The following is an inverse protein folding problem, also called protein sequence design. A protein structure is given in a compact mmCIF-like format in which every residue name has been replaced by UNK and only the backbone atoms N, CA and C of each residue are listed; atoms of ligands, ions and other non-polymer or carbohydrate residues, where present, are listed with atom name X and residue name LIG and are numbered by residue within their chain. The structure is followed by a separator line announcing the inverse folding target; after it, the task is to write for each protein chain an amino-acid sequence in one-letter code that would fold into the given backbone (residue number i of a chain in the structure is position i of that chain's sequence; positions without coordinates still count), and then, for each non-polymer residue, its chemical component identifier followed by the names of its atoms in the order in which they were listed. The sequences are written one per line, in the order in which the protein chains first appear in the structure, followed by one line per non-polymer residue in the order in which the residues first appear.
data_IF_721918624578
#
_entry.id   IF_721918624578
#
_cell.length_a   1.000
_cell.length_b   1.000
_cell.length_c   1.000
_cell.angle_alpha   90.00
_cell.angle_beta   90.00
_cell.angle_gamma   90.00
#
_symmetry.space_group_name_H-M   'P 1'
#
loop_
_entity.id
_entity.type
_entity.pdbx_description
1 polymer ?
#
# COMPACT_ATOMS: atom_id res chain seq x y z
N UNK A 1 -3.30 44.10 52.32
CA UNK A 1 -4.54 44.74 52.32
C UNK A 1 -5.55 43.64 51.22
N UNK A 2 -6.44 43.05 52.02
CA UNK A 2 -7.43 42.87 52.25
C UNK A 2 -8.64 43.69 51.47
N UNK A 3 -9.82 42.90 51.32
CA UNK A 3 -10.80 42.00 51.94
C UNK A 3 -11.56 41.65 50.78
N UNK A 4 -12.09 40.25 50.77
CA UNK A 4 -13.38 39.73 50.47
C UNK A 4 -14.64 40.18 51.40
N UNK A 5 -15.68 40.76 51.41
CA UNK A 5 -16.89 39.45 51.46
C UNK A 5 -18.22 40.15 50.38
N UNK A 6 -19.11 39.03 50.73
CA UNK A 6 -20.49 39.01 50.69
C UNK A 6 -21.19 38.37 49.11
N UNK A 7 -22.01 37.16 49.51
CA UNK A 7 -22.98 36.73 50.02
C UNK A 7 -24.09 37.37 48.95
N UNK A 8 -24.92 36.72 48.55
CA UNK A 8 -26.42 36.53 49.01
C UNK A 8 -26.93 35.40 48.30
N UNK A 9 -27.57 34.41 48.48
CA UNK A 9 -28.40 33.48 48.50
C UNK A 9 -30.07 33.77 48.23
N UNK A 10 -30.93 33.03 47.30
CA UNK A 10 -32.09 33.14 47.41
C UNK A 10 -32.97 32.13 46.67
N UNK A 11 -33.72 31.21 47.21
CA UNK A 11 -34.21 29.95 47.38
C UNK A 11 -35.74 30.80 46.93
N UNK A 12 -36.22 30.49 45.96
CA UNK A 12 -38.19 30.41 45.76
C UNK A 12 -38.47 29.06 44.96
N UNK A 13 -39.73 28.70 45.64
CA UNK A 13 -40.05 27.35 45.18
C UNK A 13 -41.25 27.61 44.19
N UNK A 14 -41.57 26.06 43.57
CA UNK A 14 -43.27 25.91 42.63
C UNK A 14 -43.74 27.19 42.44
N UNK A 15 -44.52 26.91 41.68
CA UNK A 15 -45.81 27.02 40.76
C UNK A 15 -46.51 26.21 39.95
N UNK A 16 -47.09 24.83 40.47
CA UNK A 16 -47.70 24.63 39.51
C UNK A 16 -49.50 25.32 38.65
N UNK A 17 -49.19 24.51 37.79
CA UNK A 17 -50.81 24.95 36.89
C UNK A 17 -51.20 23.82 36.63
N UNK A 18 -52.83 22.99 37.13
CA UNK A 18 -53.33 22.02 36.70
C UNK A 18 -54.55 23.27 35.42
N UNK A 19 -54.45 22.77 34.31
CA UNK A 19 -55.50 22.86 33.55
C UNK A 19 -55.96 21.34 32.71
N UNK A 20 -57.15 20.91 33.20
CA UNK A 20 -57.99 19.99 32.78
C UNK A 20 -58.41 20.44 31.46
N UNK A 21 -59.06 19.53 30.72
CA UNK A 21 -59.92 19.62 29.30
C UNK A 21 -59.41 19.85 28.06
N UNK A 22 -58.82 19.07 27.27
CA UNK A 22 -59.61 18.71 26.22
C UNK A 22 -59.19 16.77 25.78
N UNK A 23 -60.55 17.05 25.35
CA UNK A 23 -60.76 15.18 25.17
C UNK A 23 -60.27 14.85 23.42
N UNK A 24 -60.03 13.51 23.42
CA UNK A 24 -59.85 12.84 22.11
C UNK A 24 -59.13 13.35 21.19
N UNK A 25 -57.74 12.84 21.29
CA UNK A 25 -56.98 12.25 19.68
C UNK A 25 -56.17 10.98 20.23
N UNK A 26 -56.94 9.38 20.01
CA UNK A 26 -55.84 8.54 19.44
C UNK A 26 -54.75 8.54 20.10
N UNK A 27 -54.96 6.98 20.98
CA UNK A 27 -53.62 6.19 21.86
C UNK A 27 -52.86 5.85 20.46
N UNK A 28 -51.65 6.11 20.16
CA UNK A 28 -50.68 5.17 19.13
C UNK A 28 -50.34 3.73 19.89
N UNK A 29 -51.28 2.82 19.32
CA UNK A 29 -50.80 1.42 19.80
C UNK A 29 -48.91 1.53 19.19
N UNK A 30 -48.24 1.06 20.50
CA UNK A 30 -46.63 0.89 20.20
C UNK A 30 -46.90 -1.30 19.61
N UNK A 31 -46.04 -0.86 18.14
CA UNK A 31 -46.22 -1.95 17.70
C UNK A 31 -44.50 -2.58 18.07
N UNK A 32 -44.09 -4.06 18.28
CA UNK A 32 -43.37 -4.61 19.06
C UNK A 32 -41.73 -3.92 18.45
N UNK A 33 -41.78 -3.65 17.28
CA UNK A 33 -40.86 -2.72 16.23
C UNK A 33 -39.96 -1.65 16.80
N UNK A 34 -41.17 -0.81 17.21
CA UNK A 34 -41.33 0.45 17.92
C UNK A 34 -40.18 0.50 19.33
N UNK A 35 -40.62 -0.65 19.98
CA UNK A 35 -39.80 -1.00 21.52
C UNK A 35 -38.36 -1.24 21.14
N UNK A 36 -38.24 -2.39 20.26
CA UNK A 36 -36.64 -2.60 19.83
C UNK A 36 -36.45 -1.88 19.49
N UNK A 37 -36.55 -0.70 18.89
CA UNK A 37 -35.99 0.59 18.11
C UNK A 37 -35.64 1.37 19.17
N UNK A 38 -36.44 1.33 20.71
CA UNK A 38 -36.44 2.16 22.08
C UNK A 38 -35.19 1.39 22.67
N UNK A 39 -35.90 0.11 22.94
CA UNK A 39 -34.50 -0.62 23.73
C UNK A 39 -33.09 -0.80 22.69
N UNK A 40 -32.93 -0.80 21.66
CA UNK A 40 -31.38 -0.28 20.85
C UNK A 40 -31.05 1.30 20.58
N UNK A 41 -31.93 2.09 20.44
CA UNK A 41 -31.33 3.53 21.03
C UNK A 41 -31.26 3.89 22.61
N UNK A 42 -31.93 2.80 23.39
CA UNK A 42 -31.20 3.08 24.99
C UNK A 42 -30.31 2.45 24.97
N UNK A 43 -29.95 1.43 24.32
CA UNK A 43 -28.57 0.51 24.64
C UNK A 43 -27.09 1.33 23.67
N UNK A 44 -27.57 2.07 22.57
CA UNK A 44 -26.87 2.70 22.25
C UNK A 44 -26.53 3.97 22.43
N UNK A 45 -27.50 4.41 23.98
CA UNK A 45 -26.77 5.56 24.38
C UNK A 45 -25.91 5.55 26.14
N UNK A 46 -26.15 4.04 26.14
CA UNK A 46 -24.97 3.32 27.52
C UNK A 46 -23.97 3.21 26.36
N UNK A 47 -23.72 3.35 24.83
CA UNK A 47 -22.21 3.20 24.38
C UNK A 47 -21.91 4.46 24.10
N UNK A 48 -22.67 5.58 24.47
CA UNK A 48 -21.70 6.95 24.49
C UNK A 48 -20.69 7.41 25.64
N UNK A 49 -19.36 7.12 25.48
CA UNK A 49 -18.46 7.14 26.27
C UNK A 49 -17.62 5.69 26.82
N UNK A 50 -17.52 4.75 25.43
CA UNK A 50 -16.44 4.15 25.81
C UNK A 50 -14.71 4.52 25.10
N UNK A 51 -14.18 5.13 26.66
CA UNK A 51 -12.87 5.19 25.26
C UNK A 51 -12.37 4.22 24.90
N UNK A 52 -11.50 4.53 24.23
CA UNK A 52 -10.95 3.73 22.97
C UNK A 52 -11.63 2.73 21.85
N UNK A 53 -12.43 3.90 21.24
CA UNK A 53 -13.85 3.86 19.85
C UNK A 53 -12.00 3.00 18.81
N UNK A 54 -12.71 1.81 18.48
CA UNK A 54 -11.85 1.33 17.54
C UNK A 54 -12.82 0.27 16.63
N UNK A 55 -12.75 -0.05 15.37
CA UNK A 55 -13.66 -1.23 14.88
C UNK A 55 -12.75 -1.98 13.92
N UNK A 56 -12.83 -3.36 13.75
CA UNK A 56 -12.48 -3.95 12.96
C UNK A 56 -13.55 -4.80 11.80
N UNK A 57 -13.56 -4.15 10.63
CA UNK A 57 -13.93 -4.78 9.28
C UNK A 57 -13.59 -5.88 8.84
N UNK A 58 -14.23 -7.30 8.98
CA UNK A 58 -13.70 -8.32 8.34
C UNK A 58 -13.59 -8.66 6.76
N UNK A 59 -12.97 -9.16 6.05
CA UNK A 59 -13.11 -8.93 4.64
C UNK A 59 -13.52 -7.58 3.38
N UNK A 60 -13.12 -6.68 4.60
CA UNK A 60 -13.55 -5.21 3.67
C UNK A 60 -12.76 -5.08 2.32
N UNK A 61 -11.51 -5.75 2.19
CA UNK A 61 -11.07 -5.36 0.85
C UNK A 61 -11.13 -7.29 0.42
N UNK A 62 -12.05 -7.52 -0.93
CA UNK A 62 -11.03 -8.57 -1.72
C UNK A 62 -10.25 -8.70 -1.76
N UNK A 63 -10.12 -10.35 -1.42
CA UNK A 63 -8.54 -10.99 -1.32
C UNK A 63 -7.60 -10.77 -2.95
N UNK A 64 -8.37 -11.18 -4.19
CA UNK A 64 -7.61 -10.70 -5.31
C UNK A 64 -7.43 -9.14 -5.07
N UNK A 65 -7.82 -7.79 -4.87
CA UNK A 65 -7.49 -6.62 -4.37
C UNK A 65 -6.39 -6.34 -3.63
N UNK A 66 -6.28 -7.27 -2.59
CA UNK A 66 -5.02 -7.10 -1.85
C UNK A 66 -4.07 -7.83 -2.45
N UNK A 67 -3.96 -8.59 -3.21
CA UNK A 67 -3.08 -9.33 -4.02
C UNK A 67 -2.38 -8.10 -5.25
N UNK A 68 -3.33 -7.61 -5.89
CA UNK A 68 -3.66 -6.21 -6.46
C UNK A 68 -2.30 -5.45 -5.88
N UNK A 69 -2.99 -4.86 -4.60
CA UNK A 69 -2.24 -3.90 -3.65
C UNK A 69 -0.96 -4.47 -3.46
N UNK A 70 -0.59 -5.97 -3.13
CA UNK A 70 0.45 -6.25 -3.12
C UNK A 70 1.59 -6.18 -4.03
N UNK A 71 1.11 -6.77 -5.28
CA UNK A 71 2.05 -6.23 -6.78
C UNK A 71 2.50 -4.67 -6.68
N UNK A 72 1.72 -3.67 -6.73
CA UNK A 72 1.56 -2.49 -6.83
C UNK A 72 2.62 -2.27 -5.87
N UNK A 73 2.78 -2.58 -4.32
CA UNK A 73 3.78 -2.28 -3.38
C UNK A 73 4.99 -2.88 -3.85
N UNK A 74 5.29 -4.11 -3.92
CA UNK A 74 6.32 -4.44 -4.27
C UNK A 74 7.13 -4.59 -5.42
N UNK A 75 6.71 -4.26 -6.43
CA UNK A 75 7.23 -3.55 -7.54
C UNK A 75 7.48 -2.24 -7.53
N UNK A 76 7.14 -1.08 -7.08
CA UNK A 76 7.55 0.28 -6.91
C UNK A 76 7.88 0.72 -5.45
N UNK A 77 8.17 -0.08 -4.30
CA UNK A 77 8.56 -0.04 -2.87
C UNK A 77 9.86 0.58 -2.93
N UNK A 78 10.11 1.58 -2.24
CA UNK A 78 11.44 2.38 -2.12
C UNK A 78 11.21 1.91 -0.44
N UNK A 79 13.20 2.24 0.10
CA UNK A 79 13.05 2.17 1.22
C UNK A 79 12.70 3.17 2.38
N UNK A 80 11.63 2.53 3.63
CA UNK A 80 11.28 3.26 4.26
C UNK A 80 12.13 3.95 5.09
N UNK A 81 10.91 5.10 6.20
CA UNK A 81 12.08 5.89 6.65
C UNK A 81 12.53 5.42 8.31
N UNK A 82 11.98 3.99 8.53
CA UNK A 82 12.09 3.45 9.42
C UNK A 82 12.87 1.86 9.28
N UNK A 83 13.59 1.44 10.12
CA UNK A 83 14.72 0.13 10.05
C UNK A 83 13.65 -0.93 9.26
N UNK A 84 13.79 -1.61 8.51
CA UNK A 84 13.65 -3.08 7.82
C UNK A 84 12.00 -2.42 7.39
N UNK A 85 11.88 -1.36 7.00
CA UNK A 85 10.54 -0.57 6.18
C UNK A 85 10.63 -0.21 4.83
N UNK A 86 9.72 -0.61 3.75
CA UNK A 86 9.20 -0.36 2.50
C UNK A 86 8.40 -0.15 2.47
N UNK A 87 8.29 1.39 1.65
CA UNK A 87 6.93 2.21 1.83
C UNK A 87 6.57 2.22 0.34
N UNK A 88 5.67 2.55 -0.22
CA UNK A 88 5.04 3.06 -1.73
C UNK A 88 3.94 4.17 -1.53
N UNK A 89 3.99 5.58 -1.59
CA UNK A 89 3.10 6.46 -1.52
C UNK A 89 2.71 7.29 -2.60
N UNK A 90 1.68 7.42 -2.94
CA UNK A 90 0.86 8.06 -4.32
C UNK A 90 1.85 9.16 -5.24
N UNK A 91 2.01 9.86 -4.24
CA UNK A 91 3.52 10.47 -4.46
C UNK A 91 4.63 10.09 -5.38
N UNK A 92 5.19 8.78 -4.48
CA UNK A 92 6.09 8.41 -5.82
C UNK A 92 5.66 7.55 -6.90
N UNK A 93 4.43 6.79 -6.62
CA UNK A 93 4.32 5.92 -7.54
C UNK A 93 3.90 7.56 -9.06
N UNK A 94 3.91 8.91 -8.63
CA UNK A 94 4.05 9.96 -10.03
C UNK A 94 5.18 10.36 -10.18
N UNK A 95 5.79 10.11 -9.36
CA UNK A 95 7.21 10.33 -9.50
C UNK A 95 8.08 9.33 -10.30
N UNK A 96 7.73 8.29 -10.22
CA UNK A 96 8.45 7.14 -11.21
C UNK A 96 7.70 6.76 -12.43
N UNK A 97 6.99 7.47 -12.86
CA UNK A 97 6.18 7.02 -13.54
C UNK A 97 5.09 6.34 -13.70
N UNK A 98 4.83 5.87 -12.32
CA UNK A 98 3.66 4.84 -12.60
C UNK A 98 2.31 5.63 -11.97
N UNK A 99 2.06 6.64 -11.82
CA UNK A 99 0.83 7.50 -11.95
C UNK A 99 -0.40 6.50 -12.21
N UNK A 100 -0.31 5.77 -13.01
CA UNK A 100 -1.52 4.58 -13.30
C UNK A 100 -2.05 3.78 -12.07
N UNK A 101 -1.04 3.05 -11.78
CA UNK A 101 -1.13 2.35 -10.19
C UNK A 101 -1.51 2.90 -8.81
N UNK A 102 -2.16 3.97 -9.13
CA UNK A 102 -3.29 4.73 -8.00
C UNK A 102 -4.71 4.49 -8.23
N UNK A 103 -5.11 4.04 -9.65
CA UNK A 103 -6.49 4.01 -10.10
C UNK A 103 -6.77 2.78 -9.05
N UNK A 104 -6.23 1.25 -8.71
CA UNK A 104 -6.42 0.57 -7.93
C UNK A 104 -6.98 0.99 -6.54
N UNK A 105 -6.41 2.08 -5.97
CA UNK A 105 -6.52 2.09 -4.42
C UNK A 105 -7.56 3.32 -4.53
N UNK A 106 -7.70 3.98 -5.22
CA UNK A 106 -8.96 5.16 -5.29
C UNK A 106 -9.98 4.78 -4.73
N UNK A 107 -10.64 3.67 -5.42
CA UNK A 107 -11.79 3.06 -4.70
C UNK A 107 -11.62 2.91 -3.14
N UNK A 108 -11.03 2.32 -2.96
CA UNK A 108 -10.32 1.83 -1.30
C UNK A 108 -10.48 3.03 -0.40
N UNK A 109 -9.76 4.04 -0.98
CA UNK A 109 -9.51 5.62 -0.18
C UNK A 109 -10.80 5.71 0.14
N UNK A 110 -11.73 6.16 -0.92
CA UNK A 110 -13.33 6.50 -0.86
C UNK A 110 -14.05 5.81 0.24
N UNK A 111 -14.09 4.20 0.00
CA UNK A 111 -14.95 3.35 0.59
C UNK A 111 -14.47 3.74 2.13
N UNK A 112 -13.28 3.66 2.73
CA UNK A 112 -12.00 3.52 3.94
C UNK A 112 -12.64 4.54 4.40
N UNK A 113 -12.56 6.05 3.85
CA UNK A 113 -13.47 7.38 4.28
C UNK A 113 -14.61 7.39 4.98
N UNK A 114 -15.57 6.91 4.37
CA UNK A 114 -16.83 6.67 4.32
C UNK A 114 -17.25 5.72 5.74
N UNK A 115 -16.23 4.94 5.76
CA UNK A 115 -16.32 3.93 6.94
C UNK A 115 -16.24 4.35 8.24
N UNK A 116 -15.02 4.95 8.12
CA UNK A 116 -14.43 6.21 9.14
C UNK A 116 -15.69 6.72 9.31
N UNK A 117 -16.39 7.79 8.37
CA UNK A 117 -17.13 8.62 9.00
C UNK A 117 -18.62 8.08 9.22
N UNK A 118 -18.91 6.64 9.15
CA UNK A 118 -19.96 6.23 9.38
C UNK A 118 -19.79 5.83 11.21
N UNK A 119 -18.50 5.09 11.17
CA UNK A 119 -18.48 4.82 12.57
C UNK A 119 -18.35 5.69 13.98
N UNK A 120 -17.44 6.46 13.33
CA UNK A 120 -17.26 8.01 13.77
C UNK A 120 -18.24 9.19 14.27
N UNK A 121 -19.33 9.09 13.17
CA UNK A 121 -20.58 10.00 13.08
C UNK A 121 -19.58 11.25 12.75
N UNK A 122 -19.09 11.60 11.34
CA UNK A 122 -18.65 12.60 11.35
C UNK A 122 -18.72 12.41 9.74
N UNK A 123 -19.81 12.24 9.33
CA UNK A 123 -19.67 12.78 7.26
C UNK A 123 -19.53 13.34 7.31
N UNK A 124 -18.85 13.66 6.03
CA UNK A 124 -18.44 14.58 5.20
C UNK A 124 -17.32 15.42 5.75
N UNK A 125 -16.76 15.22 6.87
CA UNK A 125 -16.05 15.91 7.35
C UNK A 125 -14.81 15.54 7.28
N UNK A 126 -14.17 14.85 6.88
CA UNK A 126 -12.91 14.00 6.30
C UNK A 126 -12.20 14.30 5.35
N UNK A 127 -10.79 14.61 5.35
CA UNK A 127 -9.98 14.87 4.40
C UNK A 127 -9.04 13.72 4.53
N UNK A 128 -8.58 12.71 3.41
CA UNK A 128 -7.61 11.44 3.51
C UNK A 128 -6.32 12.56 3.48
N UNK A 129 -5.57 12.32 4.78
CA UNK A 129 -4.04 12.82 4.89
C UNK A 129 -2.85 12.64 4.07
N UNK A 130 -2.91 10.91 4.78
CA UNK A 130 -2.26 10.21 3.99
C UNK A 130 -2.29 9.15 3.14
N UNK A 131 -2.44 8.58 2.02
CA UNK A 131 -2.30 7.07 1.80
C UNK A 131 -0.86 6.33 1.36
N UNK A 132 -0.51 5.45 1.83
CA UNK A 132 0.42 4.32 1.39
C UNK A 132 0.30 3.56 1.60
N UNK A 133 1.27 2.87 1.22
CA UNK A 133 1.39 0.89 1.06
C UNK A 133 2.64 0.51 2.05
N UNK A 134 2.89 0.12 3.01
CA UNK A 134 3.93 -0.13 3.63
C UNK A 134 4.30 -1.92 3.72
N UNK A 135 5.20 -2.04 3.61
CA UNK A 135 5.63 -3.61 4.35
C UNK A 135 6.80 -3.46 5.30
N UNK A 136 6.66 -4.52 6.59
CA UNK A 136 7.23 -4.31 7.48
C UNK A 136 8.28 -5.79 7.36
N UNK A 137 9.47 -5.19 7.19
CA UNK A 137 9.91 -6.67 6.75
C UNK A 137 10.67 -7.28 7.80
N UNK A 138 11.38 -8.81 8.09
CA UNK A 138 12.15 -9.06 9.28
C UNK A 138 12.85 -8.06 10.49
N UNK A 139 12.49 -7.99 11.44
CA UNK A 139 13.53 -7.15 12.27
C UNK A 139 12.44 -5.84 12.23
N UNK A 140 11.39 -5.89 11.19
CA UNK A 140 10.80 -4.23 11.55
C UNK A 140 9.90 -4.56 12.86
N UNK A 141 10.02 -3.32 13.86
CA UNK A 141 8.97 -2.93 14.71
C UNK A 141 8.88 -1.73 15.15
N UNK A 142 7.87 -1.28 15.86
CA UNK A 142 7.13 -0.21 16.64
C UNK A 142 6.61 -0.19 17.97
N UNK A 143 7.13 0.41 18.84
CA UNK A 143 6.97 0.69 19.99
C UNK A 143 5.74 1.63 20.46
N UNK A 144 5.12 1.45 22.06
CA UNK A 144 4.09 2.34 22.14
C UNK A 144 3.41 3.69 21.44
N UNK A 145 2.74 4.24 20.69
CA UNK A 145 2.84 5.18 20.26
C UNK A 145 1.16 5.89 19.86
N UNK A 146 0.61 6.69 19.94
CA UNK A 146 -0.38 7.36 19.40
C UNK A 146 0.23 8.22 17.35
N UNK A 147 -1.04 7.63 16.92
CA UNK A 147 -0.73 8.87 15.45
C UNK A 147 -0.55 9.87 15.10
N UNK A 148 -0.67 10.68 16.26
CA UNK A 148 -0.87 11.97 16.43
C UNK A 148 0.35 12.37 17.64
N UNK A 149 1.01 11.33 17.84
CA UNK A 149 1.96 12.34 18.86
C UNK A 149 2.77 12.97 19.23
N UNK A 150 3.50 13.36 17.77
CA UNK A 150 4.21 14.30 17.12
C UNK A 150 3.76 15.77 16.79
N UNK A 151 4.27 16.92 16.95
CA UNK A 151 3.82 18.31 16.36
C UNK A 151 2.87 18.28 14.76
N UNK A 152 4.42 17.47 14.04
CA UNK A 152 3.88 17.26 12.44
C UNK A 152 3.01 16.05 12.61
N UNK A 153 2.20 15.25 12.80
CA UNK A 153 0.98 14.86 13.20
C UNK A 153 -0.18 15.05 13.88
N UNK A 154 -0.21 16.26 14.43
CA UNK A 154 -1.32 16.81 15.54
C UNK A 154 -2.75 16.91 14.55
N UNK A 155 -2.43 16.90 13.56
CA UNK A 155 -3.75 17.03 12.43
C UNK A 155 -4.49 15.44 12.27
N UNK A 156 -3.79 14.59 12.53
CA UNK A 156 -4.68 12.73 12.26
C UNK A 156 -5.42 13.02 13.36
N UNK A 157 -6.74 13.11 13.14
CA UNK A 157 -7.76 12.20 13.88
C UNK A 157 -8.11 11.12 13.79
N UNK A 158 -8.04 10.31 12.74
CA UNK A 158 -8.11 9.14 12.85
C UNK A 158 -7.72 8.10 12.13
N UNK A 159 -7.63 6.71 11.75
CA UNK A 159 -6.76 6.04 10.91
C UNK A 159 -7.30 4.90 10.66
N UNK A 160 -7.06 3.94 9.27
CA UNK A 160 -7.71 3.04 8.98
C UNK A 160 -6.49 2.16 8.30
N UNK A 161 -6.41 1.06 8.98
CA UNK A 161 -4.74 -0.16 8.39
C UNK A 161 -5.73 -1.40 7.93
N UNK A 162 -5.37 -1.19 6.18
CA UNK A 162 -5.64 -2.53 5.60
C UNK A 162 -4.62 -3.50 5.90
N UNK A 163 -4.99 -4.87 6.16
CA UNK A 163 -4.36 -5.99 5.87
C UNK A 163 -4.06 -6.56 4.54
N UNK A 164 -3.31 -6.22 3.63
CA UNK A 164 -3.07 -6.87 2.31
C UNK A 164 -2.48 -8.65 2.59
N UNK A 165 -1.94 -9.01 3.37
CA UNK A 165 -1.32 -10.43 3.55
C UNK A 165 -1.77 -10.61 5.21
N UNK A 166 -1.38 -12.06 5.63
CA UNK A 166 -1.86 -12.79 6.17
C UNK A 166 -0.77 -13.56 7.57
N UNK A 167 -1.39 -13.05 8.33
CA UNK A 167 -0.30 -13.68 9.83
C UNK A 167 -0.08 -15.16 9.64
N UNK A 168 0.92 -15.94 10.23
CA UNK A 168 1.29 -17.22 9.85
C UNK A 168 1.14 -17.66 8.79
N UNK A 169 0.94 -16.90 7.73
CA UNK A 169 0.92 -17.63 6.25
C UNK A 169 1.83 -17.03 5.25
N UNK A 170 1.53 -15.93 5.31
CA UNK A 170 2.68 -14.87 4.76
C UNK A 170 3.81 -14.48 5.39
N UNK A 171 3.90 -13.99 6.70
CA UNK A 171 4.78 -13.84 7.69
C UNK A 171 4.49 -13.99 8.89
N UNK A 172 5.63 -14.33 10.33
CA UNK A 172 5.24 -14.33 11.73
C UNK A 172 6.03 -13.49 12.26
N UNK A 173 5.41 -12.96 13.35
CA UNK A 173 5.48 -11.62 14.03
C UNK A 173 4.52 -10.31 13.60
N UNK A 174 4.75 -9.23 14.03
CA UNK A 174 4.68 -8.19 13.58
C UNK A 174 2.72 -8.05 14.15
N UNK A 175 2.51 -8.50 15.30
CA UNK A 175 0.89 -8.68 15.51
C UNK A 175 0.62 -6.91 16.03
N UNK A 176 -0.15 -6.56 16.10
CA UNK A 176 -0.58 -5.23 16.68
C UNK A 176 -1.21 -5.17 17.92
N UNK A 177 -1.09 -4.24 18.48
CA UNK A 177 -1.15 -4.20 20.03
C UNK A 177 -1.83 -2.89 20.25
N UNK A 178 -2.32 -2.95 21.07
CA UNK A 178 -3.39 -1.69 21.45
C UNK A 178 -2.97 -1.55 23.08
N UNK A 179 -2.87 -0.72 23.89
CA UNK A 179 -2.33 -0.89 24.93
C UNK A 179 -3.37 -1.25 26.04
N UNK A 180 -4.34 -0.51 25.73
CA UNK A 180 -6.00 -0.31 26.65
C UNK A 180 -6.71 -0.41 25.58
N UNK A 181 -8.35 -0.66 26.39
CA UNK A 181 -9.46 -1.55 25.36
C UNK A 181 -9.52 -2.18 24.91
N UNK A 182 -10.85 -2.89 24.17
CA UNK A 182 -10.90 -4.03 23.28
C UNK A 182 -11.07 -3.40 21.74
N UNK A 183 -10.81 -4.77 20.86
CA UNK A 183 -9.93 -5.09 20.63
C UNK A 183 -8.55 -5.15 21.69
N UNK A 184 -7.80 -5.25 21.99
CA UNK A 184 -6.27 -5.68 22.36
C UNK A 184 -5.61 -5.75 21.64
N UNK A 185 -5.35 -6.90 20.84
CA UNK A 185 -4.74 -7.35 20.30
C UNK A 185 -5.53 -8.03 18.86
N UNK A 186 -4.51 -7.53 17.57
CA UNK A 186 -5.44 -7.45 15.95
C UNK A 186 -3.95 -8.39 15.49
N UNK A 187 -4.69 -9.69 14.85
CA UNK A 187 -3.90 -10.65 14.57
C UNK A 187 -4.27 -10.11 12.72
N UNK A 188 -3.15 -9.65 11.78
CA UNK A 188 -3.12 -9.40 10.60
C UNK A 188 -3.90 -10.50 9.80
N UNK A 189 -5.11 -10.10 8.91
CA UNK A 189 -5.44 -10.90 8.07
C UNK A 189 -6.07 -10.60 7.16
N UNK A 190 -5.53 -10.78 5.45
CA UNK A 190 -6.04 -10.23 4.32
C UNK A 190 -7.26 -9.64 4.13
N UNK A 191 -7.25 -9.01 4.00
CA UNK A 191 -8.83 -8.28 3.12
C UNK A 191 -9.03 -7.52 4.30
N UNK A 192 -9.11 -7.52 5.45
CA UNK A 192 -9.39 -6.72 7.09
C UNK A 192 -8.79 -5.48 7.23
N UNK A 193 -9.58 -4.72 7.75
CA UNK A 193 -9.39 -3.03 8.40
C UNK A 193 -9.41 -2.69 9.62
N UNK A 194 -8.89 -2.58 10.17
CA UNK A 194 -8.99 -1.61 11.61
C UNK A 194 -8.67 0.04 11.71
N UNK A 195 -9.87 0.51 12.09
CA UNK A 195 -10.04 1.81 11.86
C UNK A 195 -10.46 2.42 13.96
N UNK A 196 -9.14 3.69 13.94
CA UNK A 196 -9.07 3.94 15.70
C UNK A 196 -9.01 5.15 15.07
N UNK A 197 -8.99 6.13 16.50
CA UNK A 197 -8.76 7.51 16.61
C UNK A 197 -7.29 7.59 16.99
N UNK A 198 -6.46 8.86 16.07
CA UNK A 198 -5.16 8.59 15.86
C UNK A 198 -4.38 9.43 17.80
N UNK A 199 -5.64 9.32 18.17
CA UNK A 199 -5.20 10.18 19.66
C UNK A 199 -4.27 8.97 20.65
N UNK A 200 -4.10 9.47 21.88
CA UNK A 200 -3.46 8.77 22.91
C UNK A 200 -4.63 7.89 23.71
N UNK A 201 -6.06 7.54 23.29
CA UNK A 201 -7.17 7.28 23.15
C UNK A 201 -6.69 5.50 22.45
N UNK A 202 -6.05 5.69 21.78
CA UNK A 202 -5.50 4.03 20.64
C UNK A 202 -4.00 3.82 20.78
N UNK A 203 -2.93 4.15 21.71
CA UNK A 203 -2.15 3.94 22.01
C UNK A 203 -1.75 2.61 21.53
N UNK A 204 -0.53 2.29 20.80
CA UNK A 204 -0.82 1.31 19.72
C UNK A 204 1.01 0.83 19.62
N UNK A 205 1.23 -0.42 19.34
CA UNK A 205 2.98 -0.72 18.85
C UNK A 205 2.36 -2.28 17.75
N UNK A 206 3.51 -2.51 17.03
CA UNK A 206 3.64 -3.55 16.21
C UNK A 206 4.98 -4.74 16.75
N UNK A 207 4.77 -5.43 17.40
CA UNK A 207 5.26 -6.43 17.35
C UNK A 207 7.01 -6.41 16.50
N UNK A 208 8.23 -6.90 16.44
CA UNK A 208 8.81 -7.02 16.10
C UNK A 208 8.34 -8.45 15.06
N UNK A 209 8.48 -8.35 13.20
CA UNK A 209 8.29 -9.44 12.09
C UNK A 209 9.41 -9.94 12.48
N UNK A 210 9.17 -11.63 12.66
CA UNK A 210 10.23 -12.21 12.80
C UNK A 210 10.41 -13.10 11.78
N UNK A 211 10.12 -13.13 10.50
CA UNK A 211 10.05 -13.96 9.14
C UNK A 211 9.44 -13.14 8.29
N UNK A 212 9.59 -13.10 7.02
CA UNK A 212 8.60 -12.69 6.09
C UNK A 212 8.28 -11.31 6.17
N UNK A 213 7.60 -10.72 5.10
CA UNK A 213 7.32 -9.36 4.75
C UNK A 213 5.83 -9.23 5.37
N UNK A 214 4.59 -8.37 6.18
CA UNK A 214 4.18 -8.24 6.28
C UNK A 214 3.53 -6.53 5.77
N UNK A 215 2.57 -6.90 5.29
CA UNK A 215 2.12 -5.48 4.51
C UNK A 215 0.71 -4.64 4.50
N UNK A 216 0.72 -3.71 4.52
CA UNK A 216 -0.49 -3.19 4.84
C UNK A 216 -0.84 -1.83 3.57
N UNK A 217 -1.91 -1.68 3.29
CA UNK A 217 -2.74 0.30 2.71
C UNK A 217 -2.84 0.83 4.02
N UNK A 218 -1.96 1.61 4.76
CA UNK A 218 -2.65 2.47 5.89
C UNK A 218 -2.63 4.14 5.21
N UNK A 219 -3.87 4.51 5.79
CA UNK A 219 -4.78 5.97 5.42
C UNK A 219 -4.47 6.73 7.08
N UNK A 220 -4.33 8.01 6.53
CA UNK A 220 -4.64 9.01 8.28
C UNK A 220 -5.48 9.56 7.14
N UNK A 221 -6.29 10.42 7.99
CA UNK A 221 -7.64 11.29 8.31
C UNK A 221 -7.56 12.26 9.07
N UNK A 222 -8.03 13.77 8.39
CA UNK A 222 -7.65 15.27 9.03
C UNK A 222 -9.24 15.46 8.75
N UNK A 223 -9.79 15.84 10.20
CA UNK A 223 -10.27 17.08 9.92
C UNK A 223 -9.88 18.89 9.50
N UNK A 224 -8.80 18.95 9.17
CA UNK A 224 -8.55 20.24 8.83
C UNK A 224 -7.95 19.87 7.44
N UNK A 225 -8.63 20.59 6.51
CA UNK A 225 -8.74 20.86 5.00
C UNK A 225 -7.00 21.12 4.67
N UNK A 226 -6.98 21.79 5.33
CA UNK A 226 -5.19 22.35 4.73
C UNK A 226 -3.99 21.09 4.49
N UNK A 227 -4.62 19.68 4.98
CA UNK A 227 -3.59 18.55 5.38
C UNK A 227 -4.39 17.58 4.44
N UNK A 228 -5.40 17.91 3.23
CA UNK A 228 -5.72 17.29 1.90
C UNK A 228 -4.28 16.90 1.15
N UNK A 229 -4.24 15.35 1.15
CA UNK A 229 -3.79 14.98 0.31
C UNK A 229 -3.82 14.70 -1.07
N UNK A 230 -5.05 14.73 -1.76
CA UNK A 230 -5.54 15.01 -3.10
C UNK A 230 -5.07 16.46 -3.69
N UNK A 231 -5.07 17.53 -3.07
CA UNK A 231 -4.63 18.75 -3.79
C UNK A 231 -2.88 18.70 -4.11
N UNK A 232 -2.63 17.83 -3.17
CA UNK A 232 -1.16 17.96 -3.47
C UNK A 232 -0.88 16.87 -5.15
N UNK A 233 -1.60 15.65 -4.90
CA UNK A 233 -1.36 14.59 -5.89
C UNK A 233 -1.94 14.67 -7.17
N UNK A 234 -2.92 16.35 -6.97
CA UNK A 234 -3.71 16.43 -8.32
C UNK A 234 -2.57 17.53 -8.55
N UNK A 235 -1.67 18.37 -7.97
CA UNK A 235 -0.83 19.10 -8.38
C UNK A 235 0.33 18.77 -9.46
N UNK A 236 1.06 17.28 -8.76
CA UNK A 236 1.77 16.21 -9.36
C UNK A 236 1.27 16.02 -10.50
N UNK A 237 -0.16 15.31 -10.54
CA UNK A 237 -0.51 14.56 -11.99
C UNK A 237 -1.06 15.54 -12.68
N UNK A 238 -0.67 16.86 -12.69
CA UNK A 238 -0.75 18.35 -13.47
C UNK A 238 0.17 18.24 -14.75
N UNK A 239 1.20 17.63 -14.11
CA UNK A 239 2.30 17.77 -14.78
C UNK A 239 2.21 16.64 -16.19
N UNK A 240 1.72 16.02 -15.87
CA UNK A 240 1.55 15.17 -16.88
C UNK A 240 0.32 15.54 -18.22
N UNK A 241 1.27 15.34 -19.38
CA UNK A 241 1.07 15.88 -20.81
C UNK A 241 -0.71 15.04 -20.88
N UNK A 242 -1.25 15.75 -21.37
CA UNK A 242 -2.70 15.24 -21.95
C UNK A 242 -2.42 14.89 -23.21
N UNK A 243 -1.73 15.06 -23.91
CA UNK A 243 -1.63 14.87 -25.73
C UNK A 243 -1.33 13.49 -25.54
N UNK A 244 -0.91 13.10 -24.88
CA UNK A 244 -0.09 11.91 -24.13
C UNK A 244 -1.63 9.84 -24.45
N UNK A 245 -2.53 10.83 -25.26
CA UNK A 245 -3.67 10.22 -25.54
C UNK A 245 -2.79 8.89 -27.16
N UNK A 246 -2.46 9.61 -27.95
CA UNK A 246 -1.97 9.12 -29.04
C UNK A 246 -0.60 8.30 -28.96
N UNK A 247 0.25 8.53 -28.16
CA UNK A 247 1.55 7.87 -28.35
C UNK A 247 1.56 6.49 -27.45
N UNK A 248 2.15 5.55 -28.10
CA UNK A 248 1.97 3.87 -27.51
C UNK A 248 2.50 3.84 -26.07
N UNK A 249 1.88 3.24 -25.65
CA UNK A 249 1.81 2.34 -24.48
C UNK A 249 3.69 2.73 -23.53
N UNK A 250 4.23 2.88 -24.12
CA UNK A 250 5.54 2.65 -24.35
C UNK A 250 5.96 4.38 -23.28
N UNK A 251 5.10 4.67 -23.58
CA UNK A 251 4.77 6.65 -22.76
C UNK A 251 4.86 5.91 -21.05
N UNK A 252 4.21 4.89 -20.54
CA UNK A 252 4.47 4.61 -19.42
C UNK A 252 4.94 3.68 -18.40
N UNK A 253 5.77 3.35 -19.68
CA UNK A 253 7.02 2.33 -18.84
C UNK A 253 7.64 3.23 -16.97
N UNK A 254 7.75 2.27 -16.45
CA UNK A 254 8.67 3.21 -14.87
C UNK A 254 10.07 3.74 -15.08
N UNK A 255 10.22 4.96 -14.35
CA UNK A 255 11.09 5.29 -14.42
C UNK A 255 12.27 5.36 -12.81
N UNK A 256 13.42 4.65 -13.12
CA UNK A 256 13.72 4.33 -11.86
C UNK A 256 13.98 5.67 -10.77
N UNK A 257 13.34 5.56 -9.35
CA UNK A 257 14.01 6.25 -8.42
C UNK A 257 15.40 6.51 -7.92
N UNK A 258 15.73 7.59 -7.52
CA UNK A 258 17.20 7.55 -6.92
C UNK A 258 17.45 6.32 -6.09
N UNK A 259 19.00 6.00 -6.36
CA UNK A 259 19.27 4.45 -5.42
C UNK A 259 19.44 4.94 -4.57
N UNK A 260 19.60 5.77 -3.74
CA UNK A 260 19.63 5.69 -2.37
C UNK A 260 18.13 5.62 -1.58
N UNK A 261 17.05 5.28 -2.30
CA UNK A 261 15.51 4.62 -2.35
C UNK A 261 15.92 3.73 -2.21
N UNK A 262 16.35 3.23 -3.36
CA UNK A 262 16.58 1.13 -3.59
C UNK A 262 17.26 0.71 -3.19
N UNK A 263 18.22 1.30 -2.38
CA UNK A 263 19.21 0.62 -1.38
C UNK A 263 19.35 0.36 -0.67
N UNK A 264 19.21 -1.41 0.04
CA UNK A 264 19.17 -1.70 1.12
C UNK A 264 20.13 -2.29 1.85
N UNK A 265 20.63 -1.71 3.50
CA UNK A 265 20.17 -0.60 4.11
C UNK A 265 20.64 0.45 3.52
N UNK A 266 19.53 1.46 4.09
CA UNK A 266 20.18 2.96 3.02
C UNK A 266 21.41 4.00 3.56
N UNK A 267 22.25 3.25 4.69
CA UNK A 267 23.31 3.78 5.06
C UNK A 267 24.41 2.94 4.20
N UNK A 268 23.89 2.18 3.84
CA UNK A 268 25.07 1.72 2.73
C UNK A 268 24.91 2.17 1.72
N UNK A 269 23.99 3.04 0.76
CA UNK A 269 23.73 3.04 -0.35
C UNK A 269 24.46 4.28 -1.18
N UNK A 270 25.38 4.51 -0.26
CA UNK A 270 26.79 5.51 -0.91
C UNK A 270 27.61 4.79 -0.99
N UNK A 271 28.32 3.42 0.08
CA UNK A 271 29.39 2.67 -0.30
C UNK A 271 29.43 1.12 -1.11
N UNK A 272 28.18 0.96 -0.80
CA UNK A 272 27.31 -0.18 -1.76
C UNK A 272 28.76 -1.42 -0.99
N UNK A 273 28.86 -1.30 0.64
CA UNK A 273 29.76 -2.61 1.22
C UNK A 273 28.82 -3.76 1.53
N UNK A 274 27.73 -3.76 2.05
CA UNK A 274 26.92 -4.49 1.79
C UNK A 274 25.50 -4.43 1.71
N UNK A 275 24.37 -5.22 1.36
CA UNK A 275 23.31 -5.44 1.76
C UNK A 275 22.79 -5.66 0.04
N UNK A 276 21.36 -4.99 -0.47
CA UNK A 276 21.06 -5.04 -2.01
C UNK A 276 20.22 -3.94 -2.49
N UNK A 277 20.32 -3.89 -3.86
CA UNK A 277 18.93 -3.45 -4.23
C UNK A 277 17.78 -3.88 -4.00
N UNK A 278 16.93 -3.52 -3.54
CA UNK A 278 15.29 -4.36 -3.29
C UNK A 278 14.91 -4.75 -4.61
N UNK A 279 14.61 -4.05 -5.77
CA UNK A 279 14.29 -4.79 -6.79
C UNK A 279 15.29 -6.08 -7.86
N UNK A 280 16.60 -6.03 -7.29
CA UNK A 280 17.53 -7.11 -7.51
C UNK A 280 17.80 -7.87 -6.65
N UNK A 281 16.92 -7.99 -5.45
CA UNK A 281 16.67 -8.68 -4.32
C UNK A 281 15.47 -9.46 -4.47
N UNK A 282 14.40 -9.05 -4.74
CA UNK A 282 13.24 -9.66 -5.02
C UNK A 282 13.67 -10.51 -6.57
N UNK A 283 14.03 -9.64 -7.57
CA UNK A 283 13.97 -10.90 -8.33
C UNK A 283 15.11 -12.19 -8.32
N UNK A 284 16.07 -12.01 -7.56
CA UNK A 284 16.68 -12.93 -7.18
C UNK A 284 15.81 -14.12 -6.52
N UNK A 285 15.43 -13.88 -5.59
CA UNK A 285 14.20 -14.30 -4.25
C UNK A 285 13.66 -15.34 -5.24
N UNK A 286 13.09 -14.74 -6.43
CA UNK A 286 11.87 -15.38 -7.42
C UNK A 286 12.70 -16.51 -8.37
N UNK A 287 14.38 -16.12 -8.48
CA UNK A 287 15.19 -16.65 -9.23
C UNK A 287 15.36 -16.50 -10.45
N UNK A 288 15.14 -14.90 -10.99
CA UNK A 288 15.70 -14.39 -12.11
C UNK A 288 16.74 -13.29 -11.64
N UNK A 289 17.39 -13.39 -12.72
CA UNK A 289 18.92 -12.71 -12.96
C UNK A 289 18.94 -11.31 -13.79
N UNK A 290 19.97 -10.53 -14.00
CA UNK A 290 19.74 -9.23 -14.83
C UNK A 290 20.68 -9.69 -16.03
N UNK A 291 20.80 -9.71 -16.85
CA UNK A 291 21.74 -9.15 -18.26
C UNK A 291 21.55 -7.89 -18.63
N UNK A 292 22.86 -7.52 -18.83
CA UNK A 292 22.51 -6.22 -20.07
C UNK A 292 23.76 -6.80 -20.98
N UNK A 293 23.15 -6.22 -22.20
CA UNK A 293 24.39 -6.61 -23.51
C UNK A 293 24.88 -5.38 -23.86
N UNK A 294 24.48 -4.27 -23.25
CA UNK A 294 25.75 -3.37 -22.92
C UNK A 294 26.90 -3.50 -22.25
N UNK A 295 28.09 -4.56 -23.18
CA UNK A 295 29.24 -5.29 -22.62
C UNK A 295 30.12 -4.35 -21.41
N UNK A 296 30.18 -4.92 -20.11
CA UNK A 296 31.29 -4.37 -19.38
C UNK A 296 32.09 -3.97 -20.11
N UNK A 297 32.60 -2.55 -20.20
CA UNK A 297 34.02 -2.59 -20.82
C UNK A 297 34.42 -2.77 -19.02
N UNK A 298 35.35 -4.23 -19.65
CA UNK A 298 36.51 -4.85 -18.54
C UNK A 298 37.67 -3.90 -17.86
N UNK A 299 37.73 -2.59 -17.44
CA UNK A 299 38.71 -1.82 -17.02
C UNK A 299 38.43 -2.20 -15.32
N UNK A 300 39.70 -2.10 -14.74
CA UNK A 300 39.99 -2.62 -13.37
C UNK A 300 38.86 -1.84 -12.51
N UNK A 301 38.62 -1.92 -11.51
CA UNK A 301 37.56 -1.61 -10.58
C UNK A 301 38.38 0.14 -9.70
N UNK A 302 38.27 0.88 -10.62
CA UNK A 302 38.15 2.11 -9.69
C UNK A 302 36.82 2.17 -8.57
N UNK A 303 37.06 3.58 -7.76
CA UNK A 303 35.83 4.01 -6.78
C UNK A 303 34.75 4.60 -7.71
N UNK A 304 34.87 5.06 -8.78
CA UNK A 304 34.08 5.69 -10.08
C UNK A 304 33.59 4.64 -10.92
N UNK A 305 33.56 3.19 -11.01
CA UNK A 305 32.98 2.12 -11.32
C UNK A 305 32.00 1.56 -11.04
N UNK A 306 31.71 1.58 -9.55
CA UNK A 306 30.02 1.48 -8.92
C UNK A 306 29.37 2.44 -9.07
N UNK A 307 29.36 3.30 -9.50
CA UNK A 307 28.23 4.89 -9.88
C UNK A 307 27.84 4.23 -11.57
N UNK A 308 28.94 3.76 -12.37
CA UNK A 308 28.54 3.41 -13.85
C UNK A 308 27.57 2.29 -13.58
N UNK A 309 28.35 1.24 -12.45
CA UNK A 309 27.22 0.06 -12.86
C UNK A 309 25.86 0.11 -12.06
N UNK A 310 25.49 1.04 -11.49
CA UNK A 310 24.06 1.30 -11.04
C UNK A 310 23.27 2.06 -12.15
N UNK A 311 23.78 3.17 -12.77
CA UNK A 311 23.71 3.36 -14.10
C UNK A 311 23.00 2.21 -15.15
N UNK A 312 23.53 0.92 -14.95
CA UNK A 312 22.94 0.09 -15.92
C UNK A 312 21.38 -0.44 -15.91
N UNK A 313 21.11 -0.26 -14.05
CA UNK A 313 19.77 -0.62 -13.44
C UNK A 313 18.60 0.25 -14.11
N UNK A 314 19.33 1.58 -15.42
CA UNK A 314 18.51 2.38 -15.89
C UNK A 314 18.25 2.06 -17.11
N UNK A 315 19.42 1.21 -17.72
CA UNK A 315 19.52 0.91 -19.21
C UNK A 315 18.57 -0.32 -19.84
N UNK A 316 18.35 -0.51 -20.84
CA UNK A 316 17.56 -1.97 -20.96
C UNK A 316 18.26 -2.87 -21.06
N UNK A 317 17.55 -3.83 -20.13
CA UNK A 317 18.00 -5.09 -19.62
C UNK A 317 17.27 -6.38 -19.75
N UNK A 318 17.71 -7.85 -19.78
CA UNK A 318 16.99 -8.94 -20.50
C UNK A 318 16.85 -9.42 -18.93
N UNK A 319 15.78 -10.60 -18.72
CA UNK A 319 15.57 -11.49 -17.55
C UNK A 319 16.37 -12.56 -18.00
N UNK A 320 16.94 -13.57 -17.35
CA UNK A 320 17.21 -14.63 -17.17
C UNK A 320 17.35 -15.61 -16.32
N UNK A 321 16.71 -16.84 -16.62
CA UNK A 321 16.06 -17.68 -15.19
C UNK A 321 17.03 -19.10 -16.10
N UNK A 322 17.39 -20.39 -15.37
CA UNK A 322 17.54 -20.99 -15.22
C UNK A 322 18.48 -21.16 -16.50
N UNK A 323 20.00 -20.69 -16.92
CA UNK A 323 20.38 -20.21 -17.58
C UNK A 323 20.06 -19.99 -19.06
N UNK A 324 18.54 -19.29 -19.05
CA UNK A 324 18.07 -19.35 -20.46
C UNK A 324 17.49 -17.58 -20.09
N UNK A 325 17.95 -16.60 -21.34
CA UNK A 325 17.53 -15.68 -21.83
C UNK A 325 16.32 -15.60 -22.12
N UNK A 326 15.50 -14.21 -21.60
CA UNK A 326 14.28 -13.74 -22.27
C UNK A 326 14.22 -13.62 -23.63
N UNK A 327 13.48 -13.33 -24.38
CA UNK A 327 13.42 -12.31 -25.24
C UNK A 327 13.22 -11.18 -25.79
N UNK A 328 12.19 -10.89 -24.49
CA UNK A 328 12.17 -9.62 -24.50
C UNK A 328 13.39 -8.63 -23.73
N UNK A 329 13.15 -7.44 -24.03
CA UNK A 329 14.21 -6.35 -23.25
C UNK A 329 13.01 -5.91 -22.47
N UNK A 330 13.28 -5.15 -21.32
CA UNK A 330 12.78 -4.25 -20.19
C UNK A 330 13.74 -2.89 -20.38
N UNK A 331 13.00 -2.16 -20.25
CA UNK A 331 13.51 -0.60 -20.21
C UNK A 331 14.61 -0.54 -18.93
N UNK A 332 14.34 -1.07 -17.65
CA UNK A 332 14.46 -0.56 -16.36
C UNK A 332 14.34 -2.12 -15.70
N UNK A 333 15.38 -1.88 -14.65
CA UNK A 333 15.32 -2.88 -13.57
C UNK A 333 14.00 -2.81 -12.80
N UNK A 334 13.05 -1.80 -12.54
CA UNK A 334 11.80 -1.81 -12.27
C UNK A 334 10.60 -2.40 -13.10
N UNK A 335 10.77 -2.00 -14.15
CA UNK A 335 9.95 -2.38 -15.55
C UNK A 335 10.10 -3.95 -15.48
N UNK A 336 11.60 -4.85 -15.73
CA UNK A 336 11.54 -6.31 -15.34
C UNK A 336 10.95 -6.50 -14.05
N UNK A 337 10.76 -6.08 -12.87
CA UNK A 337 10.40 -6.65 -11.84
C UNK A 337 8.55 -6.72 -12.10
N UNK A 338 8.24 -5.48 -12.45
CA UNK A 338 6.84 -4.55 -12.50
C UNK A 338 6.48 -6.62 -13.15
N UNK A 339 6.84 -6.86 -14.20
CA UNK A 339 6.46 -7.54 -15.23
C UNK A 339 6.64 -9.41 -14.73
N UNK A 340 7.87 -9.30 -13.67
CA UNK A 340 7.64 -10.84 -12.97
C UNK A 340 6.58 -10.85 -11.78
N UNK A 341 6.61 -9.91 -10.94
CA UNK A 341 5.83 -9.61 -10.31
C UNK A 341 4.07 -9.60 -10.91
N UNK A 342 3.71 -9.53 -11.48
CA UNK A 342 2.71 -9.20 -12.11
C UNK A 342 2.23 -10.89 -13.01
N UNK A 343 3.54 -11.69 -13.40
CA UNK A 343 3.25 -13.23 -14.06
C UNK A 343 3.33 -14.00 -12.46
N UNK A 344 3.73 -13.38 -11.40
CA UNK A 344 3.86 -13.93 -10.24
C UNK A 344 2.13 -14.19 -9.96
N UNK A 345 1.40 -12.85 -9.58
CA UNK A 345 0.09 -12.71 -9.42
C UNK A 345 -0.73 -13.02 -10.48
N UNK A 346 -0.43 -12.86 -11.74
CA UNK A 346 -1.74 -13.33 -12.77
C UNK A 346 -1.75 -14.59 -13.23
N UNK A 347 -0.61 -15.24 -13.20
CA UNK A 347 -0.19 -16.61 -14.13
C UNK A 347 0.36 -17.73 -13.05
N UNK A 348 1.02 -17.36 -12.20
CA UNK A 348 1.35 -18.48 -10.82
C UNK A 348 0.25 -18.70 -10.10
N UNK A 349 -0.17 -17.51 -9.63
CA UNK A 349 -1.22 -18.01 -8.64
C UNK A 349 -2.57 -18.44 -8.76
N UNK A 350 -2.97 -18.22 -10.33
CA UNK A 350 -4.08 -18.83 -11.12
C UNK A 350 -4.00 -19.76 -11.89
N UNK A 351 -3.40 -21.14 -11.31
CA UNK A 351 -3.37 -22.34 -11.72
C UNK A 351 -5.03 -22.74 -12.42
N UNK A 352 -5.12 -22.36 -13.47
CA UNK A 352 -6.49 -22.71 -14.56
C UNK A 352 -5.22 -23.09 -15.32
N UNK A 353 -5.70 -24.54 -16.02
CA UNK A 353 -5.38 -25.22 -17.16
C UNK A 353 -5.20 -24.27 -18.47
N UNK A 354 -4.24 -23.40 -18.66
CA UNK A 354 -3.71 -23.21 -19.80
C UNK A 354 -2.46 -24.23 -20.10
N UNK A 355 -2.92 -24.66 -21.33
CA UNK A 355 -1.92 -25.54 -21.91
C UNK A 355 -2.03 -24.63 -23.40
N UNK A 356 -0.69 -23.89 -22.88
CA UNK A 356 -0.51 -23.34 -24.35
C UNK A 356 0.98 -23.51 -24.91
N UNK A 357 0.86 -24.58 -25.98
CA UNK A 357 1.59 -24.94 -26.97
C UNK A 357 2.05 -24.01 -27.66
N UNK A 358 2.80 -23.20 -26.72
CA UNK A 358 3.65 -22.23 -28.19
C UNK A 358 5.13 -22.52 -27.92
N UNK A 359 6.14 -22.71 -29.02
CA UNK A 359 7.64 -22.37 -28.52
C UNK A 359 8.13 -21.20 -28.53
N UNK A 360 7.86 -20.14 -27.29
CA UNK A 360 8.45 -18.89 -26.77
C UNK A 360 9.73 -19.03 -27.62
N UNK A 361 10.81 -18.18 -28.52
CA UNK A 361 12.03 -18.15 -28.71
C UNK A 361 12.84 -17.58 -27.42
N UNK A 362 13.39 -19.11 -26.92
CA UNK A 362 14.37 -19.11 -25.94
C UNK A 362 15.74 -19.20 -26.00
N UNK A 363 16.56 -18.74 -25.98
CA UNK A 363 18.38 -18.82 -26.07
C UNK A 363 18.65 -19.29 -24.75
N UNK A 364 19.73 -20.34 -25.10
CA UNK A 364 20.59 -20.52 -24.00
C UNK A 364 21.49 -19.53 -23.93
N UNK A 365 21.63 -19.33 -22.38
CA UNK A 365 22.97 -18.67 -22.11
C UNK A 365 24.48 -18.84 -22.86
N UNK A 366 25.26 -18.10 -22.96
CA UNK A 366 26.07 -18.29 -23.56
C UNK A 366 27.31 -18.79 -21.92
N UNK A 367 28.60 -19.22 -21.82
CA UNK A 367 29.25 -19.16 -20.54
C UNK A 367 29.46 -17.53 -20.10
N UNK A 368 30.01 -16.68 -20.96
CA UNK A 368 30.33 -15.11 -20.83
C UNK A 368 28.97 -14.02 -20.30
N UNK A 369 27.85 -14.92 -20.79
CA UNK A 369 26.47 -13.97 -20.66
C UNK A 369 25.80 -14.80 -19.24
N UNK A 370 26.52 -15.81 -19.05
CA UNK A 370 25.89 -16.51 -17.81
C UNK A 370 27.02 -16.16 -16.27
N UNK A 371 28.62 -16.02 -16.63
CA UNK A 371 29.49 -15.20 -16.41
C UNK A 371 28.90 -13.97 -16.09
N UNK A 372 28.37 -12.94 -17.12
CA UNK A 372 27.90 -11.18 -16.90
C UNK A 372 27.17 -11.60 -16.13
N UNK A 373 26.43 -12.21 -16.09
CA UNK A 373 24.51 -12.58 -15.22
C UNK A 373 25.18 -12.16 -13.89
N UNK A 374 25.62 -13.40 -13.62
CA UNK A 374 26.49 -13.75 -12.29
C UNK A 374 27.16 -12.63 -11.23
N UNK A 375 27.82 -12.21 -12.62
CA UNK A 375 28.47 -10.84 -12.02
C UNK A 375 28.01 -9.75 -11.51
N UNK A 376 26.81 -9.68 -12.01
CA UNK A 376 25.36 -8.28 -12.12
C UNK A 376 25.00 -8.36 -10.69
N UNK A 377 24.57 -10.09 -10.24
CA UNK A 377 24.21 -10.53 -9.04
C UNK A 377 24.57 -10.21 -7.76
N UNK A 378 25.98 -10.18 -7.90
CA UNK A 378 26.90 -10.23 -6.89
C UNK A 378 27.11 -8.63 -6.50
N UNK A 379 27.05 -7.68 -7.64
CA UNK A 379 27.07 -6.19 -7.43
C UNK A 379 25.70 -5.68 -6.68
N UNK A 380 24.50 -6.13 -7.04
CA UNK A 380 23.49 -5.68 -6.83
C UNK A 380 22.50 -6.29 -5.33
N UNK A 381 23.65 -7.76 -5.34
CA UNK A 381 22.63 -8.44 -4.19
C UNK A 381 23.98 -9.49 -3.37
N UNK A 382 25.08 -7.90 -2.54
CA UNK A 382 25.90 -8.43 -2.06
C UNK A 382 25.45 -9.14 -0.61
N UNK A 383 24.18 -9.26 0.20
CA UNK A 383 24.06 -10.35 0.81
C UNK A 383 22.63 -10.53 0.45
N UNK A 384 22.58 -12.06 -0.53
CA UNK A 384 21.95 -12.86 -0.66
C UNK A 384 21.02 -13.09 0.59
N UNK A 385 21.52 -13.56 1.63
CA UNK A 385 20.70 -14.14 2.91
C UNK A 385 19.35 -13.63 3.58
N UNK A 386 20.06 -11.97 3.36
CA UNK A 386 19.46 -11.08 4.46
C UNK A 386 17.88 -10.61 3.02
N UNK A 387 18.46 -10.93 1.80
CA UNK A 387 17.35 -10.84 0.70
C UNK A 387 16.38 -11.96 1.13
N UNK A 388 16.88 -12.89 1.02
CA UNK A 388 16.08 -14.33 0.64
C UNK A 388 15.22 -14.35 2.17
N UNK A 389 16.02 -13.73 3.37
CA UNK A 389 15.00 -13.75 4.47
C UNK A 389 13.55 -12.99 4.62
N UNK A 390 14.06 -11.79 3.25
CA UNK A 390 12.87 -10.42 3.91
C UNK A 390 12.02 -10.88 2.41
N UNK A 391 12.23 -11.82 1.66
CA UNK A 391 11.19 -11.84 0.56
C UNK A 391 11.13 -13.58 -0.04
N UNK A 392 11.55 -14.23 0.74
CA UNK A 392 11.54 -15.41 0.29
C UNK A 392 10.49 -16.57 1.07
N UNK A 393 9.89 -15.71 1.80
CA UNK A 393 8.74 -16.36 3.05
C UNK A 393 8.28 -17.57 2.03
N UNK A 394 7.26 -17.36 1.08
CA UNK A 394 6.42 -17.67 0.19
C UNK A 394 7.18 -19.05 -0.48
N UNK A 395 8.67 -18.52 -1.01
CA UNK A 395 9.18 -19.27 -1.69
C UNK A 395 10.10 -20.43 -1.21
N UNK A 396 10.54 -20.35 0.36
CA UNK A 396 10.75 -21.83 1.46
C UNK A 396 9.51 -22.64 1.76
N UNK A 397 8.18 -22.00 1.49
CA UNK A 397 7.34 -22.78 2.07
C UNK A 397 6.77 -23.76 1.66
N UNK A 398 7.03 -23.54 -0.09
CA UNK A 398 5.85 -24.07 -1.05
C UNK A 398 7.07 -25.56 -2.11
N UNK A 399 8.39 -24.86 -1.29
CA UNK A 399 9.18 -25.41 -2.20
C UNK A 399 9.29 -25.30 -3.85
N UNK A 400 10.25 -26.06 -4.47
CA UNK A 400 10.77 -26.06 -5.84
C UNK A 400 9.62 -26.04 -7.14
N UNK A 401 8.14 -25.86 -6.84
CA UNK A 401 7.33 -26.72 -7.18
C UNK A 401 6.60 -25.45 -7.93
N UNK A 402 7.32 -24.30 -8.47
CA UNK A 402 6.81 -23.09 -9.69
C UNK A 402 7.31 -23.85 -10.82
N UNK A 403 6.25 -24.62 -11.74
CA UNK A 403 6.61 -24.54 -13.04
C UNK A 403 7.09 -23.34 -14.07
N UNK A 404 7.92 -22.68 -13.66
CA UNK A 404 7.73 -21.36 -14.46
C UNK A 404 7.80 -21.99 -16.08
N UNK A 405 7.58 -20.88 -17.28
CA UNK A 405 7.29 -21.32 -18.45
C UNK A 405 7.56 -20.33 -19.20
N UNK A 406 8.44 -20.12 -20.31
CA UNK A 406 8.76 -18.63 -20.73
C UNK A 406 7.22 -18.16 -21.47
N UNK A 407 6.44 -19.02 -21.98
CA UNK A 407 5.35 -19.20 -22.95
C UNK A 407 4.54 -18.49 -22.12
N UNK A 408 4.41 -18.84 -20.72
CA UNK A 408 3.18 -18.29 -19.70
C UNK A 408 4.02 -16.82 -19.42
N UNK A 409 5.37 -16.66 -19.42
CA UNK A 409 5.82 -15.51 -19.29
C UNK A 409 5.69 -14.46 -20.33
N UNK A 410 5.80 -14.73 -21.40
CA UNK A 410 5.52 -13.92 -22.61
C UNK A 410 3.97 -13.71 -22.87
N UNK A 411 3.09 -14.39 -22.58
CA UNK A 411 1.90 -13.71 -22.75
C UNK A 411 1.31 -12.79 -21.20
N UNK A 412 2.04 -12.86 -20.05
CA UNK A 412 2.27 -12.06 -19.25
C UNK A 412 2.80 -10.93 -19.49
N UNK A 413 3.97 -10.41 -19.95
CA UNK A 413 4.16 -9.17 -20.98
C UNK A 413 3.07 -8.45 -21.60
N UNK A 414 2.65 -9.09 -22.03
CA UNK A 414 1.16 -8.55 -22.91
C UNK A 414 -0.06 -8.26 -22.16
N UNK A 415 -0.13 -9.31 -21.42
CA UNK A 415 -1.20 -9.00 -20.24
C UNK A 415 -0.63 -7.73 -19.39
N UNK A 416 0.79 -7.68 -19.21
CA UNK A 416 0.68 -6.19 -18.12
C UNK A 416 0.78 -5.19 -19.02
N UNK A 417 1.03 -4.98 -20.19
CA UNK A 417 1.39 -3.85 -20.89
C UNK A 417 -0.75 -3.54 -21.15
N UNK A 418 -1.41 -4.44 -21.11
CA UNK A 418 -2.87 -3.97 -21.31
C UNK A 418 -3.22 -3.86 -20.38
N UNK A 419 -2.95 -4.19 -18.77
CA UNK A 419 -3.26 -3.88 -17.50
C UNK A 419 -2.92 -2.53 -17.46
N UNK A 420 -1.64 -1.75 -17.96
CA UNK A 420 -0.95 -0.72 -17.46
C UNK A 420 -1.68 0.34 -18.52
N UNK A 421 -1.90 0.06 -19.79
CA UNK A 421 -2.50 0.94 -20.58
C UNK A 421 -4.23 1.15 -20.27
N UNK A 422 -4.66 0.07 -19.39
CA UNK A 422 -6.14 0.52 -19.05
C UNK A 422 -5.85 1.16 -18.08
N UNK A 423 -5.35 0.84 -17.09
CA UNK A 423 -5.29 1.94 -16.04
C UNK A 423 -4.79 3.72 -16.10
N UNK A 424 -3.86 3.49 -17.25
CA UNK A 424 -3.24 4.48 -17.92
C UNK A 424 -5.00 5.95 -18.14
N UNK A 425 -5.35 5.02 -19.56
CA UNK A 425 -6.98 5.34 -19.63
C UNK A 425 -7.90 5.81 -18.70
N UNK A 426 -8.06 5.42 -17.70
CA UNK A 426 -8.81 5.22 -16.68
C UNK A 426 -8.16 6.86 -15.81
N UNK A 427 -6.79 6.91 -15.39
CA UNK A 427 -6.16 8.21 -14.96
C UNK A 427 -6.69 9.23 -15.85
N UNK A 428 -6.06 9.07 -17.39
CA UNK A 428 -6.18 10.43 -18.14
C UNK A 428 -7.73 11.01 -18.06
N UNK A 429 -8.65 10.37 -18.08
CA UNK A 429 -10.29 10.05 -18.18
C UNK A 429 -10.87 10.85 -17.03
N UNK A 430 -10.39 10.51 -15.80
CA UNK A 430 -10.44 10.98 -14.55
C UNK A 430 -9.58 12.29 -14.31
N UNK A 431 -8.77 12.42 -14.66
CA UNK A 431 -7.77 13.29 -14.70
C UNK A 431 -8.85 15.25 -14.41
N UNK A 432 -8.98 14.89 -15.88
CA UNK A 432 -10.04 16.19 -16.13
C UNK A 432 -10.33 16.39 -14.97
N UNK A 433 -11.65 15.73 -14.66
CA UNK A 433 -12.32 16.03 -13.41
C UNK A 433 -11.87 16.09 -12.18
N UNK A 434 -11.01 15.51 -11.64
CA UNK A 434 -9.98 15.47 -10.92
C UNK A 434 -9.88 16.92 -10.89
N UNK A 435 -9.18 17.44 -11.49
CA UNK A 435 -8.54 19.35 -11.94
C UNK A 435 -9.57 20.49 -11.58
N UNK A 436 -10.79 20.09 -12.46
CA UNK A 436 -11.84 20.69 -12.35
C UNK A 436 -12.71 20.93 -10.63
N UNK A 437 -12.47 20.19 -10.24
CA UNK A 437 -13.13 19.53 -8.77
C UNK A 437 -12.38 19.69 -7.66
N UNK A 438 -11.30 19.58 -7.88
CA UNK A 438 -10.13 19.99 -6.73
C UNK A 438 -10.16 18.21 -5.70
N UNK A 439 -10.44 17.69 -6.05
CA UNK A 439 -10.93 16.01 -5.26
C UNK A 439 -10.29 15.06 -6.07
N UNK A 440 -9.96 13.72 -5.60
CA UNK A 440 -9.81 12.81 -6.29
C UNK A 440 -11.11 11.67 -6.08
N UNK A 441 -11.55 11.21 -6.83
CA UNK A 441 -12.91 10.68 -6.66
C UNK A 441 -12.64 9.58 -7.95
N UNK A 442 -13.93 8.38 -7.32
CA UNK A 442 -14.10 7.41 -8.48
C UNK A 442 -15.15 7.83 -9.45
N UNK A 443 -14.97 7.90 -10.70
CA UNK A 443 -16.12 8.03 -12.38
C UNK A 443 -16.50 6.58 -12.33
N UNK A 444 -17.83 6.33 -12.11
CA UNK A 444 -18.55 5.47 -12.57
C UNK A 444 -18.29 5.21 -14.21
N UNK A 445 -16.95 4.87 -14.70
CA UNK A 445 -17.07 4.54 -16.07
C UNK A 445 -18.46 3.56 -16.48
N UNK A 446 -19.56 4.12 -17.00
CA UNK A 446 -20.19 3.46 -17.69
C UNK A 446 -19.40 2.56 -18.63
N UNK A 447 -19.95 1.46 -18.66
CA UNK A 447 -19.62 0.34 -19.75
C UNK A 447 -20.52 1.13 -21.00
N UNK A 448 -19.28 1.75 -22.06
CA UNK A 448 -19.64 2.26 -23.32
C UNK A 448 -20.05 0.56 -23.62
N UNK A 449 -21.52 1.03 -24.27
CA UNK A 449 -22.12 -0.21 -24.73
C UNK A 449 -21.82 -0.44 -25.97
#
# INVERSE_FOLDING_TARGET
MAMCPGQSASHVSFLGCNLAEASNSKRPSWTPQILVRWASWLLNRVMADSDHRRLILRNFLPLDLCKELQFIHKSCCAVGYRPNVFSTTLSHLIATNCSHLIMPIIPIRERLKDAVEEYFKCTLQLFVEFTGLISWCKGASIGWHSDNNKPYLKQRDFAAVCYLNSYDVDFKGGIFHFQDGEPEIILPMAGDVVLYTADEQNIHSVDEVTDGERITLTLWFSRDASHDEDSKLISSLSEISVDDFDDKCNSVLPIPAPINMQWFPPEESSKFSSGFDIRCGRLHVLGFELYSSEGIICGSPSEDSSRNLLELLQEPLVLAKMDELSASTFANATHALQVVLFYCWKFLDLKTELKVASSAEVSLASETQRAHTNHLKHIFVKDPQMAETFFGFRTRLNGDQNKFDWSGFSAAVSEWEAYTCRLHNELLLSLSHWRTHQFIFCFPHGKVE
#
